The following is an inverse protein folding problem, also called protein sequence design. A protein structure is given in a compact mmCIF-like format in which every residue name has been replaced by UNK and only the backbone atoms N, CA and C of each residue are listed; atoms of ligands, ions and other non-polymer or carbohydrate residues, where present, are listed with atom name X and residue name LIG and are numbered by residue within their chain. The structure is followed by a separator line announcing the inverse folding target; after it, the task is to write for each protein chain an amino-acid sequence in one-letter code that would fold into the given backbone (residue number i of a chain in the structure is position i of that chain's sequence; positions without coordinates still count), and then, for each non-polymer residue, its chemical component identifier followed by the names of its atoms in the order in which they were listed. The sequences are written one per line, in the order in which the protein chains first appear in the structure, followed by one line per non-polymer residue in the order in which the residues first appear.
data_IF_807496277376
#
_entry.id   IF_807496277376
#
_cell.length_a   1.000
_cell.length_b   1.000
_cell.length_c   1.000
_cell.angle_alpha   90.00
_cell.angle_beta   90.00
_cell.angle_gamma   90.00
#
_symmetry.space_group_name_H-M   'P 1'
#
loop_
_entity.id
_entity.type
_entity.pdbx_description
1 polymer ?
#
# COMPACT_ATOMS: atom_id res chain seq x y z
N UNK A 1 -29.17 13.73 -77.02
CA UNK A 1 -27.78 13.91 -77.37
C UNK A 1 -26.85 14.58 -76.62
N UNK A 2 -26.22 14.06 -75.80
CA UNK A 2 -25.31 13.51 -74.85
C UNK A 2 -24.08 13.78 -75.53
N UNK A 3 -23.17 13.95 -74.40
CA UNK A 3 -22.06 14.02 -74.03
C UNK A 3 -21.07 14.28 -73.14
N UNK A 4 -20.63 14.04 -72.22
CA UNK A 4 -19.59 13.80 -71.00
C UNK A 4 -19.23 14.74 -70.34
N UNK A 5 -19.45 14.24 -69.16
CA UNK A 5 -18.64 15.12 -67.67
C UNK A 5 -17.15 14.49 -68.03
N UNK A 6 -16.01 15.27 -67.32
CA UNK A 6 -14.47 14.78 -66.89
C UNK A 6 -14.69 15.73 -65.70
N UNK A 7 -14.35 15.44 -64.43
CA UNK A 7 -14.14 16.04 -63.14
C UNK A 7 -12.60 16.41 -63.28
N UNK A 8 -12.52 17.77 -62.70
CA UNK A 8 -11.08 18.31 -62.35
C UNK A 8 -11.09 17.60 -61.07
N UNK A 9 -10.00 17.19 -60.70
CA UNK A 9 -9.17 16.79 -59.44
C UNK A 9 -9.19 17.87 -58.24
N UNK A 10 -9.44 17.97 -57.06
CA UNK A 10 -9.10 18.71 -55.73
C UNK A 10 -8.84 17.77 -54.75
N UNK A 11 -8.00 16.86 -54.86
CA UNK A 11 -7.10 16.05 -54.10
C UNK A 11 -5.87 16.56 -53.81
N UNK A 12 -6.07 17.48 -52.57
CA UNK A 12 -5.71 18.36 -51.77
C UNK A 12 -5.80 18.53 -50.30
N UNK A 13 -6.42 17.77 -49.66
CA UNK A 13 -7.06 18.11 -48.57
C UNK A 13 -7.31 16.44 -48.04
N UNK A 14 -6.47 15.20 -47.89
CA UNK A 14 -6.26 14.67 -47.20
C UNK A 14 -4.73 13.82 -46.39
N UNK A 15 -4.26 14.51 -45.65
CA UNK A 15 -3.40 14.11 -44.89
C UNK A 15 -3.88 13.90 -43.53
N UNK A 16 -5.12 13.35 -42.95
CA UNK A 16 -5.28 12.84 -41.64
C UNK A 16 -4.36 11.46 -40.90
N UNK A 17 -3.40 11.33 -40.63
CA UNK A 17 -3.20 10.05 -40.27
C UNK A 17 -4.00 9.45 -39.84
N UNK A 18 -4.53 8.02 -40.62
CA UNK A 18 -5.26 7.29 -39.81
C UNK A 18 -4.45 6.65 -38.64
N UNK A 19 -5.43 7.03 -37.58
CA UNK A 19 -4.87 6.05 -36.68
C UNK A 19 -4.93 4.38 -36.26
N UNK A 20 -3.71 3.33 -36.38
CA UNK A 20 -4.17 2.22 -37.06
C UNK A 20 -3.52 2.03 -35.60
N UNK A 21 -4.59 1.25 -34.87
CA UNK A 21 -4.49 0.40 -33.54
C UNK A 21 -3.68 -0.66 -33.51
N UNK A 22 -3.29 -1.22 -34.51
CA UNK A 22 -2.31 -2.27 -34.28
C UNK A 22 -0.80 -2.14 -34.40
N UNK A 23 -0.49 -0.61 -34.76
CA UNK A 23 0.92 -0.65 -34.33
C UNK A 23 1.10 -0.48 -32.77
N UNK A 24 0.21 -0.40 -32.01
CA UNK A 24 1.13 0.32 -30.74
C UNK A 24 1.06 -1.04 -29.82
N UNK A 25 0.44 -1.72 -29.75
CA UNK A 25 -0.27 -2.64 -29.07
C UNK A 25 1.02 -3.63 -29.12
N UNK A 26 2.19 -3.71 -30.59
CA UNK A 26 3.37 -4.33 -30.59
C UNK A 26 4.58 -3.39 -29.88
N UNK A 27 3.98 -2.06 -29.07
CA UNK A 27 5.00 -1.73 -28.60
C UNK A 27 5.22 -1.70 -27.05
N UNK A 28 3.83 -1.64 -26.47
CA UNK A 28 3.27 -2.00 -25.07
C UNK A 28 4.11 -3.36 -24.35
N UNK A 29 3.96 -4.57 -24.98
CA UNK A 29 4.71 -5.55 -24.68
C UNK A 29 6.41 -5.46 -24.55
N UNK A 30 6.97 -4.50 -25.07
CA UNK A 30 8.31 -4.21 -25.53
C UNK A 30 8.84 -3.57 -24.32
N UNK A 31 7.63 -2.69 -23.86
CA UNK A 31 8.28 -1.68 -22.25
C UNK A 31 7.85 -2.02 -21.53
N UNK A 32 7.09 -3.14 -21.48
CA UNK A 32 5.71 -3.53 -19.82
C UNK A 32 7.99 -5.26 -19.79
N UNK A 33 8.27 -5.43 -20.51
CA UNK A 33 8.92 -6.30 -20.52
C UNK A 33 10.84 -5.45 -20.02
N UNK A 34 10.34 -4.32 -20.39
CA UNK A 34 11.41 -3.35 -20.16
C UNK A 34 11.29 -2.48 -18.64
N UNK A 35 10.24 -2.52 -18.21
CA UNK A 35 9.43 -2.53 -16.63
C UNK A 35 10.33 -3.56 -15.83
N UNK A 36 9.65 -4.76 -16.55
CA UNK A 36 9.82 -5.83 -15.87
C UNK A 36 11.58 -5.75 -15.61
N UNK A 37 12.57 -6.13 -16.65
CA UNK A 37 13.98 -5.63 -16.66
C UNK A 37 14.40 -4.50 -15.79
N UNK A 38 14.30 -3.20 -15.85
CA UNK A 38 14.58 -2.62 -14.97
C UNK A 38 14.28 -2.81 -13.41
N UNK A 39 12.92 -2.47 -13.06
CA UNK A 39 12.54 -3.47 -11.95
C UNK A 39 12.84 -4.74 -11.34
N UNK A 40 13.51 -5.13 -12.34
CA UNK A 40 14.08 -6.64 -11.89
C UNK A 40 15.70 -6.14 -11.65
N UNK A 41 16.26 -4.96 -12.69
CA UNK A 41 17.72 -4.50 -12.27
C UNK A 41 17.74 -3.83 -11.38
N UNK A 42 16.79 -2.94 -10.57
CA UNK A 42 16.73 -1.98 -9.47
C UNK A 42 16.10 -2.66 -8.38
N UNK A 43 15.47 -3.78 -8.27
CA UNK A 43 15.06 -5.03 -6.70
C UNK A 43 15.95 -6.41 -7.60
N UNK A 44 16.34 -6.38 -8.00
CA UNK A 44 16.85 -8.01 -8.23
C UNK A 44 18.01 -7.55 -8.80
N UNK A 45 19.24 -6.62 -8.03
CA UNK A 45 20.02 -7.11 -8.08
C UNK A 45 20.77 -7.85 -6.69
N UNK A 46 20.14 -9.06 -6.08
CA UNK A 46 20.16 -9.83 -5.01
C UNK A 46 22.00 -10.31 -4.50
N UNK A 47 22.73 -9.57 -5.90
CA UNK A 47 23.99 -10.05 -5.66
C UNK A 47 24.73 -8.56 -5.24
N UNK A 48 24.23 -7.61 -6.18
CA UNK A 48 25.21 -6.25 -5.59
C UNK A 48 24.34 -5.64 -4.24
N UNK A 49 23.42 -5.50 -4.82
CA UNK A 49 22.00 -5.16 -3.51
C UNK A 49 22.83 -5.69 -2.01
N UNK A 50 22.63 -7.02 -2.30
CA UNK A 50 23.16 -7.66 -0.84
C UNK A 50 24.18 -7.51 -0.46
N UNK A 51 25.21 -7.15 -1.70
CA UNK A 51 26.80 -6.90 -1.43
C UNK A 51 27.08 -5.42 -0.92
N UNK A 52 26.25 -4.62 -1.02
CA UNK A 52 26.39 -3.25 -1.14
C UNK A 52 25.64 -2.76 0.71
N UNK A 53 24.26 -3.57 0.68
CA UNK A 53 23.67 -3.63 2.18
C UNK A 53 24.63 -4.25 3.20
N UNK A 54 25.33 -5.50 2.68
CA UNK A 54 26.55 -6.36 3.76
C UNK A 54 27.71 -5.12 4.09
N UNK A 55 27.69 -4.87 3.05
CA UNK A 55 28.98 -3.23 3.17
C UNK A 55 29.14 -2.52 3.75
N UNK A 56 27.60 -2.08 3.34
CA UNK A 56 26.91 -0.56 4.50
C UNK A 56 26.82 -0.89 5.72
N UNK A 57 26.27 -1.97 6.07
CA UNK A 57 26.21 -2.98 7.41
C UNK A 57 27.33 -3.17 8.10
N UNK A 58 28.57 -3.15 7.51
CA UNK A 58 29.91 -3.38 7.40
C UNK A 58 30.74 -2.13 8.23
N UNK A 59 29.76 -1.14 7.25
CA UNK A 59 30.94 -0.07 7.42
C UNK A 59 30.04 1.27 7.86
N UNK A 60 28.80 0.84 8.15
CA UNK A 60 27.68 2.21 8.91
C UNK A 60 27.05 1.71 9.94
N UNK A 61 28.39 2.06 11.50
CA UNK A 61 27.67 1.25 12.35
C UNK A 61 26.33 1.88 12.86
N UNK A 62 25.26 0.66 12.90
CA UNK A 62 23.90 0.75 12.79
C UNK A 62 23.44 2.06 14.13
N UNK A 63 22.48 2.67 13.99
CA UNK A 63 22.07 3.80 14.90
C UNK A 63 20.84 2.46 15.85
N UNK A 64 21.23 2.94 17.35
CA UNK A 64 20.60 1.96 18.47
C UNK A 64 18.69 2.88 18.14
N UNK A 65 18.35 2.92 17.74
CA UNK A 65 16.80 3.34 17.88
C UNK A 65 16.29 3.02 18.39
N UNK A 66 15.47 3.47 20.05
CA UNK A 66 14.56 2.94 20.90
C UNK A 66 13.86 2.17 20.19
N UNK A 67 13.94 1.38 18.86
CA UNK A 67 12.48 0.83 18.35
C UNK A 67 12.63 -0.82 19.10
N UNK A 68 11.46 -0.90 18.42
CA UNK A 68 11.19 -2.87 18.90
C UNK A 68 11.87 -3.93 18.96
N UNK A 69 12.68 -3.87 19.88
CA UNK A 69 13.73 -4.94 19.48
C UNK A 69 13.27 -6.52 20.31
N UNK A 70 13.19 -7.09 19.89
CA UNK A 70 12.76 -8.64 21.22
C UNK A 70 14.15 -9.20 21.41
N UNK A 71 14.52 -9.94 22.25
CA UNK A 71 15.24 -10.62 22.61
C UNK A 71 15.48 -11.70 21.58
N UNK A 72 16.94 -12.00 20.92
CA UNK A 72 17.28 -12.38 19.64
C UNK A 72 18.26 -14.01 20.07
N UNK A 73 17.80 -15.20 19.41
CA UNK A 73 18.77 -16.37 19.66
C UNK A 73 19.80 -16.26 18.73
N UNK A 74 21.44 -16.52 19.11
CA UNK A 74 22.63 -16.09 18.12
C UNK A 74 22.25 -17.10 16.89
N UNK A 75 22.62 -16.66 15.65
CA UNK A 75 22.78 -17.42 14.57
C UNK A 75 23.58 -18.63 15.50
N UNK A 76 22.87 -19.80 14.83
CA UNK A 76 23.85 -20.96 15.65
C UNK A 76 25.25 -21.59 14.30
N UNK A 77 24.34 -21.60 13.55
CA UNK A 77 25.34 -22.29 11.89
C UNK A 77 26.07 -20.75 11.26
N UNK A 78 27.32 -21.19 10.81
CA UNK A 78 27.77 -20.40 9.74
C UNK A 78 26.90 -19.59 8.58
N UNK A 79 25.85 -20.61 7.80
CA UNK A 79 25.17 -20.05 6.75
C UNK A 79 24.29 -19.28 7.37
N UNK A 80 23.65 -19.63 8.88
CA UNK A 80 22.71 -18.22 9.54
C UNK A 80 23.58 -16.90 9.15
N UNK A 81 24.72 -17.29 10.14
CA UNK A 81 26.07 -15.97 9.80
C UNK A 81 25.91 -15.25 8.85
N UNK A 82 25.62 -16.14 7.85
CA UNK A 82 26.22 -15.19 6.20
C UNK A 82 24.52 -14.44 6.33
N UNK A 83 23.68 -15.60 6.43
CA UNK A 83 22.09 -14.83 6.02
C UNK A 83 21.65 -13.63 6.68
N UNK A 84 22.22 -13.55 7.80
CA UNK A 84 22.01 -12.35 8.94
C UNK A 84 23.21 -10.92 8.78
N UNK A 85 24.07 -11.46 7.94
CA UNK A 85 25.49 -10.47 7.96
C UNK A 85 24.59 -9.65 6.66
N UNK A 86 24.04 -10.39 5.10
CA UNK A 86 23.69 -9.79 4.15
C UNK A 86 22.36 -9.31 4.15
N UNK A 87 21.65 -9.91 5.12
CA UNK A 87 20.18 -9.91 4.53
C UNK A 87 19.38 -9.08 6.41
N UNK A 88 20.50 -9.24 6.94
CA UNK A 88 19.79 -8.45 8.79
C UNK A 88 19.25 -7.25 8.22
N UNK A 89 19.82 -6.31 7.65
CA UNK A 89 19.03 -4.89 7.60
C UNK A 89 17.91 -4.51 7.05
N UNK A 90 17.34 -5.84 6.16
CA UNK A 90 15.91 -5.78 6.11
C UNK A 90 14.77 -5.35 6.79
N UNK A 91 15.07 -6.62 8.25
CA UNK A 91 14.73 -6.66 9.10
C UNK A 91 14.78 -5.61 10.37
N UNK A 92 15.25 -4.29 10.04
CA UNK A 92 15.50 -3.31 10.67
C UNK A 92 14.29 -2.60 10.67
N UNK A 93 13.64 -1.59 11.90
CA UNK A 93 12.42 -0.58 12.52
C UNK A 93 11.39 -1.80 12.01
N UNK A 94 10.11 -1.23 11.68
CA UNK A 94 9.03 -1.95 11.83
C UNK A 94 8.73 -3.22 11.87
N UNK A 95 10.20 -3.88 10.26
CA UNK A 95 10.25 -5.13 10.42
C UNK A 95 10.29 -5.96 11.24
N UNK A 96 10.79 -5.63 12.17
CA UNK A 96 10.72 -6.89 13.40
C UNK A 96 9.59 -6.56 14.25
N UNK A 97 8.74 -6.25 13.96
CA UNK A 97 6.91 -6.85 14.45
C UNK A 97 6.75 -7.72 13.81
N UNK A 98 6.76 -7.44 12.35
CA UNK A 98 6.87 -8.64 11.12
C UNK A 98 6.89 -9.53 11.35
N UNK A 99 8.19 -9.60 11.43
CA UNK A 99 8.99 -11.07 11.75
C UNK A 99 9.00 -11.82 13.23
N UNK A 100 8.49 -10.65 14.45
CA UNK A 100 8.12 -11.39 15.37
C UNK A 100 6.62 -12.07 15.87
N UNK A 101 5.89 -11.26 14.35
CA UNK A 101 4.32 -11.35 14.62
C UNK A 101 4.46 -13.25 13.97
N UNK A 102 5.51 -13.57 12.60
CA UNK A 102 5.76 -14.23 12.34
C UNK A 102 6.05 -15.62 13.23
N UNK A 103 7.11 -15.45 14.06
CA UNK A 103 7.59 -16.39 14.84
C UNK A 103 6.62 -17.10 15.91
N UNK A 104 6.37 -15.69 16.54
CA UNK A 104 5.34 -15.97 18.41
C UNK A 104 4.25 -15.46 17.83
N UNK A 105 3.90 -15.49 16.66
CA UNK A 105 1.99 -15.11 16.56
C UNK A 105 2.02 -13.55 17.81
N UNK A 106 0.91 -12.71 17.74
CA UNK A 106 0.48 -11.45 18.53
C UNK A 106 0.74 -11.68 19.93
N UNK A 107 1.63 -11.57 20.30
CA UNK A 107 1.55 -11.49 21.87
C UNK A 107 1.21 -10.70 22.54
N UNK A 108 1.79 -9.37 21.95
CA UNK A 108 1.57 -7.59 22.71
C UNK A 108 0.31 -7.20 21.78
N UNK A 109 -0.29 -6.16 22.84
CA UNK A 109 -1.37 -5.22 22.36
C UNK A 109 -0.61 -4.61 21.10
N UNK A 110 0.07 -4.01 20.65
CA UNK A 110 0.74 -2.95 19.96
C UNK A 110 0.98 -3.96 18.37
N UNK A 111 0.67 -4.87 18.99
CA UNK A 111 1.33 -5.86 17.50
C UNK A 111 0.28 -5.57 16.46
N UNK A 112 -1.26 -5.67 17.55
CA UNK A 112 -2.58 -5.81 16.41
C UNK A 112 -2.39 -4.28 15.33
N UNK A 113 -1.64 -3.19 15.50
CA UNK A 113 -1.20 -2.22 14.46
C UNK A 113 -1.15 -3.05 12.77
N UNK A 114 -0.51 -4.54 13.06
CA UNK A 114 0.18 -4.78 11.84
C UNK A 114 -0.80 -6.11 11.33
N UNK A 115 -0.94 -6.24 10.44
CA UNK A 115 -2.27 -6.82 9.79
C UNK A 115 -1.38 -8.19 9.39
N UNK A 116 -2.09 -9.51 9.58
CA UNK A 116 -1.53 -10.94 9.24
C UNK A 116 -1.61 -11.18 7.95
N UNK A 117 -2.15 -10.64 6.45
CA UNK A 117 -1.70 -10.92 5.96
C UNK A 117 -0.64 -11.14 4.89
N UNK A 118 0.40 -10.41 5.74
CA UNK A 118 1.70 -10.57 5.41
C UNK A 118 2.62 -11.09 6.01
N UNK A 119 2.39 -11.34 7.68
CA UNK A 119 2.70 -12.15 8.38
C UNK A 119 3.00 -14.31 7.74
N UNK A 120 1.44 -14.06 7.24
CA UNK A 120 0.57 -15.05 6.67
C UNK A 120 1.83 -15.22 5.40
N UNK A 121 2.16 -14.23 4.73
CA UNK A 121 2.37 -14.67 3.31
C UNK A 121 4.19 -15.28 3.45
N UNK A 122 4.90 -14.40 4.89
CA UNK A 122 6.07 -14.91 5.27
C UNK A 122 6.27 -16.32 6.08
N UNK A 123 5.21 -16.86 6.17
CA UNK A 123 5.33 -18.28 6.63
C UNK A 123 5.12 -19.23 5.74
N UNK A 124 3.94 -18.73 4.98
CA UNK A 124 4.15 -19.47 3.30
C UNK A 124 5.68 -19.98 2.97
N UNK A 125 6.16 -18.05 2.34
CA UNK A 125 7.26 -19.00 1.92
C UNK A 125 8.28 -19.30 2.90
N UNK A 126 8.81 -19.46 4.14
CA UNK A 126 9.34 -20.40 5.11
C UNK A 126 8.90 -21.99 5.00
N UNK A 127 7.46 -22.26 4.57
CA UNK A 127 7.10 -23.81 4.52
C UNK A 127 7.54 -23.91 2.98
N UNK A 128 7.65 -22.79 1.91
CA UNK A 128 8.80 -22.97 1.04
C UNK A 128 9.68 -23.46 0.74
N UNK A 129 10.40 -23.33 1.76
CA UNK A 129 11.86 -23.17 2.28
C UNK A 129 12.31 -24.32 3.33
N UNK A 130 10.69 -24.94 3.09
CA UNK A 130 11.29 -26.07 4.11
C UNK A 130 12.60 -27.41 4.35
N UNK A 131 12.98 -27.78 2.95
CA UNK A 131 14.03 -28.24 2.39
C UNK A 131 15.07 -27.91 3.29
N UNK A 132 15.32 -26.58 3.22
CA UNK A 132 16.67 -26.21 4.13
C UNK A 132 16.69 -25.66 5.51
N UNK A 133 15.34 -26.02 6.01
CA UNK A 133 15.37 -26.12 7.31
C UNK A 133 16.55 -27.48 8.20
N UNK A 134 17.24 -28.11 7.74
CA UNK A 134 18.12 -29.06 8.49
C UNK A 134 19.57 -27.86 8.56
N UNK A 135 19.79 -26.92 7.25
CA UNK A 135 20.96 -25.51 7.57
C UNK A 135 20.32 -24.60 8.10
N UNK A 136 19.00 -24.29 8.27
CA UNK A 136 19.03 -22.44 8.30
C UNK A 136 18.25 -22.94 9.59
N UNK A 137 18.32 -21.88 10.28
CA UNK A 137 17.24 -21.45 11.44
C UNK A 137 16.15 -20.72 10.77
N UNK A 138 14.88 -20.66 11.60
CA UNK A 138 13.68 -20.13 11.28
C UNK A 138 13.54 -18.89 11.39
N UNK A 139 14.64 -17.63 11.73
CA UNK A 139 14.49 -16.85 11.30
C UNK A 139 15.29 -16.40 10.35
N UNK A 140 16.26 -17.21 9.57
CA UNK A 140 17.24 -16.95 8.39
C UNK A 140 16.04 -17.18 7.34
N UNK A 141 15.39 -18.39 7.62
CA UNK A 141 14.36 -18.41 6.52
C UNK A 141 13.21 -17.74 6.35
N UNK A 142 12.83 -16.58 7.76
CA UNK A 142 12.02 -15.44 7.74
C UNK A 142 12.83 -14.32 6.97
N UNK A 143 13.78 -14.30 6.81
CA UNK A 143 14.82 -13.65 5.99
C UNK A 143 14.66 -13.41 4.60
N UNK A 144 15.01 -14.75 4.21
CA UNK A 144 14.74 -15.15 2.87
C UNK A 144 13.99 -14.87 2.32
N UNK A 145 12.76 -15.67 3.39
CA UNK A 145 10.93 -15.35 2.60
C UNK A 145 10.75 -14.09 2.66
N UNK A 146 11.53 -12.90 3.48
CA UNK A 146 11.41 -11.68 3.33
C UNK A 146 11.72 -11.25 1.54
N UNK A 147 13.29 -11.42 1.76
CA UNK A 147 13.66 -11.00 0.40
C UNK A 147 14.00 -11.12 -0.64
N UNK A 148 12.82 -12.40 -0.79
CA UNK A 148 12.58 -13.30 -2.21
C UNK A 148 10.98 -12.67 -2.58
N UNK A 149 10.42 -12.59 -1.31
CA UNK A 149 8.94 -12.40 -1.26
C UNK A 149 8.54 -10.68 -1.59
N UNK A 150 8.95 -9.99 -0.95
CA UNK A 150 9.37 -8.42 -1.58
C UNK A 150 9.55 -7.85 -2.51
N UNK A 151 10.72 -8.80 -2.78
CA UNK A 151 11.28 -8.72 -4.10
C UNK A 151 10.08 -8.86 -5.30
N UNK A 152 9.85 -10.12 -5.14
CA UNK A 152 8.88 -10.75 -6.19
C UNK A 152 7.76 -9.66 -5.94
N UNK A 153 6.32 -9.44 -5.05
CA UNK A 153 5.56 -8.28 -4.58
C UNK A 153 6.42 -6.79 -5.03
N UNK A 154 7.53 -6.34 -5.38
CA UNK A 154 7.87 -4.93 -5.63
C UNK A 154 7.32 -5.15 -7.54
N UNK A 155 8.17 -6.17 -8.05
CA UNK A 155 7.80 -6.07 -9.56
C UNK A 155 6.63 -6.16 -9.90
N UNK A 156 5.97 -7.46 -9.06
CA UNK A 156 4.04 -7.57 -9.58
C UNK A 156 4.00 -6.13 -9.32
N UNK A 157 3.39 -5.67 -8.59
CA UNK A 157 3.29 -3.96 -8.06
C UNK A 157 3.90 -3.25 -9.12
N UNK A 158 4.91 -3.22 -9.70
CA UNK A 158 5.46 -2.05 -10.54
C UNK A 158 4.70 -2.38 -12.17
N UNK A 159 4.84 -3.87 -12.30
CA UNK A 159 3.89 -4.12 -13.55
C UNK A 159 2.50 -4.16 -13.51
N UNK A 160 1.81 -4.27 -12.41
CA UNK A 160 0.69 -4.02 -12.22
C UNK A 160 0.22 -2.38 -12.49
N UNK A 161 0.94 -1.49 -12.20
CA UNK A 161 0.91 -0.24 -11.92
C UNK A 161 1.43 0.42 -13.58
N UNK A 162 2.01 -0.41 -13.94
CA UNK A 162 1.99 0.09 -15.50
C UNK A 162 1.02 -0.59 -16.32
N UNK A 163 0.50 -1.35 -16.20
CA UNK A 163 -0.87 -2.17 -16.67
C UNK A 163 -1.84 -0.90 -16.21
N UNK A 164 -1.94 -0.95 -14.97
CA UNK A 164 -3.26 0.36 -14.76
C UNK A 164 -3.10 1.87 -15.09
N UNK A 165 -1.60 1.85 -15.55
CA UNK A 165 -1.58 3.13 -16.27
C UNK A 165 -1.84 3.25 -17.95
N UNK A 166 -2.05 2.00 -18.40
CA UNK A 166 -2.13 2.07 -19.60
C UNK A 166 -3.64 1.25 -20.01
N UNK A 167 -4.53 1.84 -19.13
CA UNK A 167 -5.81 1.38 -19.06
C UNK A 167 -6.44 3.17 -18.87
N UNK A 168 -6.11 3.37 -17.90
CA UNK A 168 -6.84 4.88 -17.45
C UNK A 168 -6.26 5.93 -18.30
N UNK A 169 -4.49 6.08 -18.34
CA UNK A 169 -3.74 7.00 -18.84
C UNK A 169 -4.37 7.05 -20.70
N UNK A 170 -4.57 5.57 -21.26
CA UNK A 170 -4.51 5.39 -22.59
C UNK A 170 -3.03 6.09 -23.16
N UNK A 171 -2.11 5.81 -22.52
CA UNK A 171 -1.17 6.72 -23.08
C UNK A 171 0.46 5.83 -22.29
N UNK A 172 0.86 4.66 -23.26
CA UNK A 172 1.75 3.39 -23.07
C UNK A 172 3.13 4.27 -22.33
N UNK A 173 3.76 5.17 -22.68
CA UNK A 173 4.74 6.05 -22.12
C UNK A 173 4.50 6.55 -21.01
N UNK A 174 3.11 7.30 -20.77
CA UNK A 174 3.34 8.12 -19.46
C UNK A 174 2.70 6.59 -18.48
N UNK A 175 2.39 5.92 -18.92
CA UNK A 175 2.58 4.70 -17.90
C UNK A 175 3.39 3.99 -17.25
N UNK A 176 4.18 4.10 -18.65
CA UNK A 176 6.17 3.44 -18.17
C UNK A 176 6.73 3.97 -17.48
N UNK A 177 6.71 5.54 -17.35
CA UNK A 177 6.92 6.56 -16.75
C UNK A 177 6.80 6.55 -15.43
N UNK A 178 5.66 6.06 -15.23
CA UNK A 178 4.73 6.43 -13.90
C UNK A 178 5.43 5.15 -12.69
N UNK A 179 5.69 4.00 -13.86
CA UNK A 179 5.87 2.59 -13.01
C UNK A 179 8.10 2.95 -12.92
N UNK A 180 8.04 3.26 -13.72
CA UNK A 180 10.03 3.59 -13.79
C UNK A 180 10.23 4.35 -12.23
N UNK A 181 8.94 5.37 -12.25
CA UNK A 181 9.65 6.39 -10.97
C UNK A 181 9.21 5.51 -10.01
N UNK A 182 7.67 4.65 -9.97
CA UNK A 182 7.59 4.00 -8.44
C UNK A 182 8.68 3.09 -8.29
N UNK A 183 9.52 2.62 -8.79
CA UNK A 183 10.95 2.13 -8.98
C UNK A 183 11.79 2.77 -8.18
N UNK A 184 12.20 4.11 -9.00
CA UNK A 184 13.18 4.96 -8.36
C UNK A 184 13.14 5.90 -7.10
N UNK A 185 11.67 5.67 -6.80
CA UNK A 185 11.11 6.05 -5.68
C UNK A 185 12.09 6.01 -4.39
N UNK A 186 13.14 7.21 -3.58
CA UNK A 186 13.54 7.08 -2.26
C UNK A 186 12.79 5.81 -1.36
N UNK A 187 11.27 5.72 -1.43
CA UNK A 187 10.43 4.99 -0.68
C UNK A 187 10.58 3.81 -0.83
N UNK A 188 11.32 3.26 -2.46
CA UNK A 188 11.76 1.89 -2.50
C UNK A 188 12.21 1.06 -1.47
N UNK A 189 13.09 1.34 -0.48
CA UNK A 189 13.37 0.36 1.12
C UNK A 189 11.97 0.15 1.29
N UNK A 190 11.11 0.83 1.88
CA UNK A 190 9.50 -0.13 2.09
C UNK A 190 9.30 -1.19 1.55
N UNK A 191 9.33 -1.10 -0.08
CA UNK A 191 9.36 -2.15 -0.99
C UNK A 191 10.10 -3.42 -0.78
N UNK A 192 11.41 -3.24 -0.23
CA UNK A 192 12.45 -4.16 0.00
C UNK A 192 12.59 -4.76 1.30
N UNK A 193 12.57 -3.80 2.37
CA UNK A 193 12.61 -4.45 3.64
C UNK A 193 11.36 -5.09 4.50
N UNK A 194 11.21 -5.61 5.25
CA UNK A 194 10.67 -6.71 5.95
C UNK A 194 9.33 -5.95 5.98
N UNK A 195 8.47 -5.21 5.24
CA UNK A 195 7.01 -4.53 5.51
C UNK A 195 6.29 -5.17 4.56
N UNK A 196 5.20 -4.50 4.64
CA UNK A 196 3.53 -5.05 4.03
C UNK A 196 3.74 -4.32 2.44
N UNK A 197 3.96 -3.41 2.26
CA UNK A 197 4.12 -2.12 1.41
C UNK A 197 3.53 -2.75 0.17
N UNK A 198 5.14 -3.77 0.06
CA UNK A 198 4.82 -4.49 -1.59
C UNK A 198 3.75 -5.26 -2.06
N UNK A 199 3.28 -5.76 -0.93
CA UNK A 199 2.20 -6.84 -0.89
C UNK A 199 0.74 -6.29 -1.11
N UNK A 200 1.13 -5.17 -0.36
CA UNK A 200 -0.60 -4.13 -0.28
C UNK A 200 -0.20 -3.51 -1.76
N UNK A 201 0.65 -2.63 -1.97
CA UNK A 201 0.69 -2.02 -3.61
C UNK A 201 -0.03 -2.90 -4.76
N UNK A 202 0.96 -4.19 -4.67
CA UNK A 202 0.74 -5.60 -5.48
C UNK A 202 -0.75 -5.72 -5.83
N UNK A 203 -1.40 -5.75 -4.42
CA UNK A 203 -2.85 -5.95 -4.30
C UNK A 203 -3.88 -5.07 -4.93
N UNK A 204 -3.36 -3.81 -4.28
CA UNK A 204 -4.45 -2.49 -4.65
C UNK A 204 -4.21 -2.35 -6.09
N UNK A 205 -3.34 -2.47 -6.95
CA UNK A 205 -2.82 -1.75 -8.38
C UNK A 205 -3.70 -2.95 -8.90
N UNK A 206 -3.37 -4.28 -8.72
CA UNK A 206 -4.23 -5.18 -9.09
C UNK A 206 -5.64 -5.08 -9.39
N UNK A 207 -5.87 -4.98 -8.34
CA UNK A 207 -7.46 -4.74 -7.81
C UNK A 207 -7.83 -3.70 -8.84
N UNK A 208 -7.21 -2.94 -8.53
CA UNK A 208 -7.62 -1.16 -9.54
C UNK A 208 -7.77 -1.52 -11.01
N UNK A 209 -6.87 -2.25 -11.84
CA UNK A 209 -6.42 -2.82 -12.69
C UNK A 209 -7.75 -3.69 -13.50
N UNK A 210 -8.20 -4.78 -12.36
CA UNK A 210 -9.20 -5.81 -12.69
C UNK A 210 -10.89 -4.72 -12.75
N UNK A 211 -10.97 -3.79 -11.66
CA UNK A 211 -11.94 -2.85 -11.77
C UNK A 211 -11.95 -2.02 -13.09
N UNK A 212 -10.91 -1.59 -13.37
CA UNK A 212 -11.06 -1.29 -15.10
C UNK A 212 -11.51 -1.88 -16.11
N UNK A 213 -11.39 -3.32 -16.04
CA UNK A 213 -11.31 -4.35 -16.73
C UNK A 213 -12.94 -4.89 -17.02
N UNK A 214 -13.86 -4.56 -15.91
CA UNK A 214 -15.48 -4.91 -16.00
C UNK A 214 -15.49 -5.94 -14.96
N UNK A 215 -14.02 -6.40 -13.93
CA UNK A 215 -14.51 -8.01 -13.50
C UNK A 215 -14.41 -7.44 -11.82
N UNK A 216 -15.11 -6.68 -11.69
CA UNK A 216 -15.81 -6.21 -9.97
C UNK A 216 -15.70 -7.10 -9.23
N UNK A 217 -15.96 -8.56 -9.51
CA UNK A 217 -15.97 -9.64 -8.14
C UNK A 217 -14.47 -9.70 -7.99
N UNK A 218 -13.85 -9.97 -8.90
CA UNK A 218 -11.92 -10.33 -8.45
C UNK A 218 -11.51 -8.86 -7.79
N UNK A 219 -11.81 -7.99 -8.41
CA UNK A 219 -11.36 -6.17 -7.38
C UNK A 219 -11.84 -6.44 -6.23
N UNK A 220 -13.36 -6.79 -5.86
CA UNK A 220 -13.48 -6.66 -4.45
C UNK A 220 -12.75 -7.71 -3.74
N UNK A 221 -12.63 -8.89 -4.08
CA UNK A 221 -11.68 -9.68 -3.46
C UNK A 221 -10.13 -9.38 -2.92
N UNK A 222 -9.39 -8.71 -4.48
CA UNK A 222 -8.46 -8.28 -4.26
C UNK A 222 -8.67 -7.04 -3.31
N UNK A 223 -9.32 -6.13 -2.85
CA UNK A 223 -9.57 -5.30 -2.08
C UNK A 223 -9.77 -5.80 -0.92
N UNK A 224 -10.25 -6.53 -0.87
CA UNK A 224 -10.46 -7.27 0.65
C UNK A 224 -9.45 -7.96 0.93
N UNK A 225 -8.39 -8.95 0.44
CA UNK A 225 -7.07 -9.35 0.26
C UNK A 225 -6.01 -8.14 1.16
N UNK A 226 -6.00 -7.09 0.26
CA UNK A 226 -5.22 -6.13 0.80
C UNK A 226 -5.82 -5.19 1.99
N UNK A 227 -6.77 -5.57 2.38
CA UNK A 227 -7.10 -4.89 3.44
C UNK A 227 -6.91 -5.41 4.98
N UNK A 228 -6.59 -7.22 4.24
CA UNK A 228 -6.33 -8.45 5.26
C UNK A 228 -4.12 -7.88 5.70
N UNK A 229 -4.07 -7.02 4.58
CA UNK A 229 -2.95 -6.57 4.54
C UNK A 229 -2.33 -5.66 5.72
N UNK A 230 -2.92 -4.63 5.45
CA UNK A 230 -3.42 -3.28 6.27
C UNK A 230 -4.73 -3.22 6.44
N UNK A 231 -4.67 -2.01 7.06
CA UNK A 231 -6.04 -1.44 7.42
C UNK A 231 -6.56 -0.34 6.02
N UNK A 232 -5.52 0.44 5.64
CA UNK A 232 -5.68 1.34 4.42
C UNK A 232 -6.63 0.41 3.55
N UNK A 233 -6.44 -0.60 3.25
CA UNK A 233 -6.81 -1.48 2.48
C UNK A 233 -9.01 -0.38 2.36
N UNK A 234 -9.27 -0.44 3.85
CA UNK A 234 -10.63 0.22 3.92
C UNK A 234 -11.37 1.06 2.97
N UNK A 235 -10.35 1.85 2.36
CA UNK A 235 -9.92 3.46 2.01
C UNK A 235 -10.49 2.95 0.43
N UNK A 236 -9.94 2.04 0.20
CA UNK A 236 -10.34 1.37 -1.54
C UNK A 236 -11.61 1.46 -1.69
N UNK A 237 -12.75 0.89 -0.69
CA UNK A 237 -14.16 1.15 -1.19
C UNK A 237 -14.74 2.33 -1.88
N UNK A 238 -13.90 3.22 -2.06
CA UNK A 238 -14.52 4.44 -2.66
C UNK A 238 -14.35 4.24 -3.98
N UNK A 239 -13.35 3.14 -4.71
CA UNK A 239 -13.30 3.02 -6.02
C UNK A 239 -14.66 2.27 -6.36
N UNK A 240 -14.72 1.35 -5.53
CA UNK A 240 -16.15 0.13 -5.64
C UNK A 240 -17.62 0.98 -5.84
N UNK A 241 -17.36 1.81 -4.75
CA UNK A 241 -18.96 2.45 -4.51
C UNK A 241 -18.78 3.51 -5.74
N UNK A 242 -17.57 4.40 -6.34
CA UNK A 242 -17.90 4.91 -7.84
C UNK A 242 -18.05 4.21 -8.46
N UNK A 243 -17.78 3.41 -9.19
CA UNK A 243 -17.32 2.13 -10.33
C UNK A 243 -19.38 1.91 -10.00
N UNK A 244 -19.65 1.76 -8.79
CA UNK A 244 -21.19 1.08 -9.22
C UNK A 244 -22.11 1.87 -9.49
N UNK A 245 -22.05 3.04 -8.46
CA UNK A 245 -22.70 4.47 -8.80
C UNK A 245 -22.51 4.81 -10.68
N UNK A 246 -21.21 4.91 -10.87
CA UNK A 246 -21.52 4.88 -12.27
C UNK A 246 -22.34 3.98 -13.48
N UNK A 247 -22.17 2.78 -12.61
CA UNK A 247 -22.99 1.55 -13.52
C UNK A 247 -24.12 2.00 -13.25
N UNK A 248 -25.02 2.10 -12.32
CA UNK A 248 -26.35 2.84 -11.78
C UNK A 248 -27.05 3.94 -12.78
N UNK A 249 -25.92 4.78 -12.57
CA UNK A 249 -26.49 6.42 -13.55
C UNK A 249 -26.81 6.12 -15.26
N UNK A 250 -25.61 4.97 -15.51
CA UNK A 250 -25.07 4.57 -16.72
C UNK A 250 -27.08 3.47 -17.18
N UNK A 251 -27.34 2.69 -16.48
CA UNK A 251 -28.56 1.94 -16.58
C UNK A 251 -29.70 2.81 -16.29
N UNK A 252 -29.90 3.71 -15.27
CA UNK A 252 -31.51 4.53 -15.58
C UNK A 252 -31.56 4.56 -16.57
N UNK A 253 -30.96 5.31 -17.23
CA UNK A 253 -31.74 5.53 -19.02
C UNK A 253 -31.96 4.57 -19.64
N UNK A 254 -32.30 3.01 -19.60
CA UNK A 254 -32.42 1.91 -19.87
C UNK A 254 -33.75 1.17 -19.09
N UNK A 255 -33.24 0.95 -17.88
CA UNK A 255 -34.15 0.25 -16.79
C UNK A 255 -35.01 0.67 -16.02
N UNK A 256 -35.72 0.18 -15.06
CA UNK A 256 -36.76 0.37 -14.04
C UNK A 256 -35.63 1.07 -12.95
N UNK A 257 -36.11 2.60 -12.80
CA UNK A 257 -35.16 2.84 -11.51
C UNK A 257 -35.47 2.28 -10.19
N UNK A 258 -36.25 1.79 -9.85
CA UNK A 258 -36.52 1.10 -8.49
C UNK A 258 -35.32 -0.35 -8.15
N UNK A 259 -35.79 -0.65 -9.81
CA UNK A 259 -35.20 -2.50 -9.69
C UNK A 259 -33.82 -1.67 -9.53
N UNK A 260 -32.95 -0.85 -10.27
CA UNK A 260 -31.54 -0.64 -10.25
C UNK A 260 -30.94 -0.19 -8.92
N UNK A 261 -32.17 1.05 -7.88
CA UNK A 261 -31.36 1.02 -6.74
C UNK A 261 -31.43 0.22 -5.94
N UNK A 262 -32.38 -0.70 -6.05
CA UNK A 262 -32.00 -1.96 -4.82
C UNK A 262 -31.05 -2.64 -5.30
N UNK A 263 -30.38 -2.72 -6.58
CA UNK A 263 -29.42 -3.53 -7.06
C UNK A 263 -28.07 -2.76 -6.87
N UNK A 264 -28.01 -1.36 -7.09
CA UNK A 264 -26.98 -0.86 -6.58
C UNK A 264 -26.70 -0.71 -4.82
N UNK A 265 -27.96 -0.81 -3.69
CA UNK A 265 -28.05 -0.90 -2.54
C UNK A 265 -27.50 -2.15 -2.15
N UNK A 266 -27.94 -3.38 -2.92
CA UNK A 266 -27.17 -4.33 -2.46
C UNK A 266 -25.65 -4.58 -2.79
N UNK A 267 -25.22 -4.13 -3.73
CA UNK A 267 -24.29 -4.43 -4.13
C UNK A 267 -23.09 -3.65 -3.45
N UNK A 268 -23.55 -2.41 -3.31
CA UNK A 268 -22.66 -1.66 -1.91
C UNK A 268 -22.69 -2.38 -0.82
N UNK A 269 -23.71 -2.81 -0.35
CA UNK A 269 -23.57 -3.90 0.87
C UNK A 269 -22.55 -4.81 0.63
N UNK A 270 -22.98 -5.20 -0.57
CA UNK A 270 -22.06 -6.54 -0.48
C UNK A 270 -20.50 -6.21 -0.36
N UNK A 271 -20.29 -5.06 -0.77
CA UNK A 271 -18.94 -4.71 -1.07
C UNK A 271 -18.33 -4.15 -0.16
N UNK A 272 -19.18 -3.68 0.63
CA UNK A 272 -18.61 -3.46 2.32
C UNK A 272 -18.34 -4.26 2.79
N UNK A 273 -19.44 -5.46 3.19
CA UNK A 273 -19.24 -5.90 4.05
C UNK A 273 -17.75 -7.12 3.71
N UNK A 274 -17.95 -7.63 1.89
CA UNK A 274 -17.06 -8.12 1.61
C UNK A 274 -15.51 -7.46 1.92
N UNK A 275 -15.15 -6.51 2.41
CA UNK A 275 -14.28 -5.54 2.22
C UNK A 275 -13.37 -4.88 3.64
N UNK A 276 -14.75 -4.94 4.72
CA UNK A 276 -14.32 -5.08 5.73
C UNK A 276 -14.21 -6.20 6.66
N UNK A 277 -14.39 -7.23 5.79
CA UNK A 277 -14.34 -8.48 6.43
C UNK A 277 -13.22 -9.30 6.82
N UNK A 278 -12.22 -8.91 6.42
CA UNK A 278 -11.23 -8.96 7.09
C UNK A 278 -10.28 -8.41 8.22
N UNK A 279 -10.80 -6.91 8.28
CA UNK A 279 -10.56 -6.14 9.30
C UNK A 279 -11.61 -6.50 10.30
N UNK A 280 -12.58 -6.95 10.71
CA UNK A 280 -13.63 -7.40 11.52
C UNK A 280 -13.16 -8.47 12.20
N UNK A 281 -12.91 -9.77 11.20
CA UNK A 281 -12.42 -11.10 11.54
C UNK A 281 -10.93 -10.59 12.45
N UNK A 282 -9.93 -10.08 12.06
CA UNK A 282 -8.62 -9.28 12.95
C UNK A 282 -9.71 -8.63 14.41
N UNK A 283 -10.31 -7.97 14.40
CA UNK A 283 -10.69 -6.93 15.74
C UNK A 283 -11.14 -8.29 16.47
N UNK A 284 -12.09 -8.86 15.88
CA UNK A 284 -12.40 -10.06 16.57
C UNK A 284 -11.61 -11.14 17.25
N UNK A 285 -10.60 -11.54 16.44
CA UNK A 285 -9.31 -12.47 16.80
C UNK A 285 -9.24 -11.70 18.09
N UNK A 286 -8.49 -10.52 17.71
CA UNK A 286 -7.90 -9.55 18.78
C UNK A 286 -8.37 -9.71 20.29
N UNK A 287 -9.59 -9.10 20.02
CA UNK A 287 -10.99 -9.41 21.45
C UNK A 287 -10.64 -10.82 21.94
N UNK A 288 -11.07 -11.83 21.31
CA UNK A 288 -10.88 -13.26 21.95
C UNK A 288 -9.39 -13.18 22.48
N UNK A 289 -8.44 -12.54 22.09
CA UNK A 289 -7.17 -12.62 22.58
C UNK A 289 -6.86 -11.99 24.12
N UNK A 290 -7.19 -10.83 24.19
CA UNK A 290 -7.38 -10.17 25.30
C UNK A 290 -8.61 -9.90 26.42
N UNK A 291 -9.60 -10.13 25.77
CA UNK A 291 -10.80 -9.67 26.29
C UNK A 291 -12.05 -10.89 26.94
N UNK A 292 -11.40 -12.09 26.45
CA UNK A 292 -11.97 -13.41 26.54
C UNK A 292 -11.06 -14.23 27.57
N UNK A 293 -12.04 -14.08 28.92
CA UNK A 293 -10.95 -15.06 30.14
C UNK A 293 -10.67 -16.32 29.38
N UNK A 294 -9.25 -17.06 29.38
CA UNK A 294 -9.19 -18.43 29.05
C UNK A 294 -8.31 -18.35 27.74
N UNK A 295 -7.60 -17.51 27.45
CA UNK A 295 -6.64 -17.62 26.05
C UNK A 295 -5.26 -17.87 26.03
N UNK A 296 -5.39 -17.22 27.41
CA UNK A 296 -3.68 -17.10 27.73
C UNK A 296 -2.69 -18.29 27.19
N UNK A 297 -1.87 -18.45 26.26
CA UNK A 297 -1.14 -19.16 25.59
C UNK A 297 -0.01 -18.63 27.04
N UNK A 298 0.36 -19.85 26.97
CA UNK A 298 1.87 -20.15 27.82
C UNK A 298 3.19 -18.95 27.20
N UNK A 299 3.42 -17.86 27.39
CA UNK A 299 4.34 -16.97 26.78
C UNK A 299 6.14 -17.50 27.69
N UNK A 300 6.87 -17.27 26.56
CA UNK A 300 7.86 -17.84 27.06
C UNK A 300 8.90 -16.45 28.13
N UNK A 301 9.36 -17.28 29.51
CA UNK A 301 9.87 -16.14 30.47
C UNK A 301 10.90 -15.08 29.99
N UNK A 302 11.55 -14.68 28.66
CA UNK A 302 12.38 -13.66 28.22
C UNK A 302 11.65 -12.76 27.39
N UNK A 303 10.12 -13.24 26.71
CA UNK A 303 9.38 -12.03 26.26
C UNK A 303 8.04 -11.60 27.51
N UNK A 304 8.04 -12.11 28.69
CA UNK A 304 7.54 -11.89 29.62
C UNK A 304 8.33 -10.54 30.25
N UNK A 305 9.96 -10.99 30.27
CA UNK A 305 10.53 -10.23 31.15
C UNK A 305 10.64 -8.81 29.87
N UNK A 306 10.70 -8.69 28.89
CA UNK A 306 10.78 -7.59 27.73
C UNK A 306 9.23 -6.84 27.71
N UNK A 307 7.99 -7.60 28.56
CA UNK A 307 6.85 -7.15 28.38
C UNK A 307 6.90 -6.28 29.49
N UNK A 308 7.66 -6.88 30.92
CA UNK A 308 8.13 -6.16 31.72
C UNK A 308 8.57 -4.71 32.09
N UNK A 309 9.92 -4.88 31.25
CA UNK A 309 11.12 -3.43 31.38
C UNK A 309 10.68 -2.51 30.24
N UNK A 310 9.74 -2.95 29.23
CA UNK A 310 9.01 -1.87 28.18
C UNK A 310 7.80 -1.48 28.48
N UNK A 311 7.47 -1.92 29.53
CA UNK A 311 5.57 -1.70 29.70
C UNK A 311 4.18 -2.41 28.80
N UNK A 312 4.84 -3.27 28.00
CA UNK A 312 3.85 -4.03 27.20
C UNK A 312 2.84 -5.07 27.49
N UNK A 313 1.80 -4.81 27.47
CA UNK A 313 0.39 -5.40 27.49
C UNK A 313 0.53 -6.78 26.88
N UNK A 314 0.48 -7.53 27.80
CA UNK A 314 -0.21 -9.22 27.41
C UNK A 314 -1.79 -9.09 27.37
N UNK A 315 -1.65 -11.03 26.98
CA UNK A 315 -2.83 -11.27 27.38
C UNK A 315 -3.22 -11.68 28.80
N UNK A 316 -2.13 -12.16 29.64
CA UNK A 316 -2.30 -12.83 30.99
C UNK A 316 -1.97 -11.35 31.76
N UNK A 317 -3.04 -10.37 32.08
CA UNK A 317 -2.92 -9.49 32.66
C UNK A 317 -4.12 -8.42 33.47
N UNK A 318 -4.24 -7.04 33.51
CA UNK A 318 -5.52 -6.32 33.45
C UNK A 318 -6.08 -6.33 32.52
N UNK A 319 -7.92 -6.92 32.28
CA UNK A 319 -8.48 -6.51 30.87
C UNK A 319 -8.13 -4.51 30.51
N UNK A 320 -7.64 -4.68 28.83
CA UNK A 320 -7.33 -3.49 28.53
C UNK A 320 -8.85 -2.57 28.56
N UNK A 321 -9.06 -1.63 28.21
CA UNK A 321 -9.93 -0.33 28.77
C UNK A 321 -10.75 -0.68 27.32
N UNK A 322 -10.03 -0.75 26.38
CA UNK A 322 -10.80 -0.69 25.17
C UNK A 322 -12.17 -2.40 24.87
N UNK A 323 -11.70 -3.46 26.10
CA UNK A 323 -12.47 -4.52 26.35
C UNK A 323 -13.68 -4.07 26.55
N UNK A 324 -14.27 -2.62 27.11
CA UNK A 324 -15.11 -2.11 27.63
C UNK A 324 -16.22 -1.08 26.88
N UNK A 325 -15.82 -0.95 25.76
CA UNK A 325 -16.01 0.08 24.99
C UNK A 325 -17.08 -0.43 24.28
N UNK A 326 -18.06 0.38 23.77
CA UNK A 326 -19.61 -0.18 23.07
C UNK A 326 -19.19 -0.91 22.00
N UNK A 327 -18.45 -0.32 21.33
CA UNK A 327 -17.26 -1.05 19.90
C UNK A 327 -15.92 -1.47 20.16
N UNK A 328 -15.74 -2.73 20.79
CA UNK A 328 -14.60 -2.78 21.06
C UNK A 328 -13.40 -3.05 19.93
N UNK A 329 -12.89 -2.02 19.44
CA UNK A 329 -11.94 -1.88 18.59
C UNK A 329 -10.35 -1.43 19.25
N UNK A 330 -9.31 -2.62 19.29
CA UNK A 330 -8.32 -2.51 19.30
C UNK A 330 -7.48 -1.65 18.30
N UNK A 331 -7.66 -1.85 17.53
CA UNK A 331 -6.91 -0.55 16.38
C UNK A 331 -7.00 0.50 16.35
N UNK A 332 -8.28 1.01 16.87
CA UNK A 332 -8.56 2.84 17.43
C UNK A 332 -7.67 3.07 18.21
N UNK A 333 -7.75 1.85 19.67
CA UNK A 333 -7.38 2.34 21.00
C UNK A 333 -5.66 2.02 20.46
N UNK A 334 -4.99 1.42 19.44
CA UNK A 334 -3.64 1.50 19.41
C UNK A 334 -3.66 2.55 18.75
N UNK A 335 -3.93 3.40 18.00
CA UNK A 335 -3.73 4.37 17.12
C UNK A 335 -3.60 5.69 18.17
N UNK A 336 -4.68 5.44 19.10
CA UNK A 336 -4.64 7.16 19.66
C UNK A 336 -3.95 6.58 21.43
N UNK A 337 -3.05 5.91 21.91
CA UNK A 337 -2.68 5.64 22.75
C UNK A 337 -1.05 5.59 22.48
N UNK A 338 -1.32 4.17 21.41
CA UNK A 338 0.51 3.90 21.90
C UNK A 338 0.76 5.10 20.66
N UNK A 339 -0.01 5.25 19.25
CA UNK A 339 0.86 6.61 18.32
C UNK A 339 0.41 7.68 18.37
N UNK A 340 -0.25 8.11 19.15
CA UNK A 340 -0.82 9.63 19.33
C UNK A 340 -1.21 10.24 18.09
N UNK A 341 -1.99 9.07 17.26
CA UNK A 341 -2.75 9.37 15.92
C UNK A 341 -4.11 10.53 16.20
N UNK A 342 -4.28 11.46 15.74
CA UNK A 342 -5.58 12.16 15.64
C UNK A 342 -5.70 13.43 14.79
N UNK A 343 -6.39 14.22 15.08
CA UNK A 343 -6.67 15.44 14.06
C UNK A 343 -5.69 16.46 14.69
N UNK A 344 -5.08 17.23 14.03
CA UNK A 344 -4.13 18.18 14.19
C UNK A 344 -3.28 17.54 15.67
N UNK A 345 -3.16 16.65 16.19
CA UNK A 345 -2.04 16.19 17.35
C UNK A 345 -0.56 16.71 17.20
N UNK A 346 -0.37 16.28 15.54
CA UNK A 346 0.48 16.29 15.35
C UNK A 346 1.72 17.65 14.94
N UNK A 347 0.42 18.55 15.31
CA UNK A 347 1.39 20.06 14.74
C UNK A 347 2.14 20.90 15.98
N UNK A 348 3.26 20.32 15.94
CA UNK A 348 4.34 20.44 16.86
C UNK A 348 5.47 21.80 16.08
N UNK A 349 5.92 22.10 16.50
CA UNK A 349 7.36 23.02 16.07
C UNK A 349 8.55 21.90 16.20
N UNK A 350 8.85 21.46 16.21
CA UNK A 350 9.64 20.13 16.30
C UNK A 350 9.04 19.61 15.26
N UNK A 351 8.16 19.43 14.29
CA UNK A 351 8.38 18.48 13.33
C UNK A 351 7.98 18.81 11.87
N UNK A 352 8.67 20.07 11.94
CA UNK A 352 8.56 21.39 10.68
C UNK A 352 9.96 20.84 9.82
N UNK A 353 10.80 19.95 9.98
CA UNK A 353 11.65 19.41 9.23
C UNK A 353 11.25 18.14 8.26
N UNK A 354 10.13 17.57 9.05
CA UNK A 354 9.36 16.40 8.37
C UNK A 354 8.26 16.92 7.54
N UNK A 355 7.92 17.82 7.50
CA UNK A 355 6.58 18.59 6.81
C UNK A 355 7.34 19.21 5.82
N UNK A 356 8.85 19.50 5.91
CA UNK A 356 9.74 19.75 4.84
C UNK A 356 9.81 18.78 3.90
N UNK A 357 10.38 17.26 4.32
CA UNK A 357 10.41 15.91 3.67
C UNK A 357 9.26 15.91 2.94
N UNK A 358 7.92 15.94 3.10
CA UNK A 358 6.61 15.41 2.46
C UNK A 358 6.00 16.67 1.52
N UNK A 359 6.65 17.86 1.95
CA UNK A 359 6.44 19.21 0.83
C UNK A 359 6.66 18.83 -0.91
N UNK A 360 7.58 18.07 -1.46
CA UNK A 360 7.38 18.24 -2.45
C UNK A 360 6.53 17.32 -2.79
N UNK A 361 6.00 16.29 -2.57
CA UNK A 361 4.73 15.11 -2.96
C UNK A 361 3.85 16.10 -2.63
N UNK A 362 3.30 16.57 -1.86
CA UNK A 362 2.11 17.60 -1.47
C UNK A 362 2.17 18.39 -2.33
N UNK A 363 2.95 19.03 -2.61
CA UNK A 363 3.37 20.10 -3.58
C UNK A 363 2.60 19.62 -4.69
N UNK A 364 3.25 18.56 -5.22
CA UNK A 364 2.79 17.50 -6.69
C UNK A 364 1.59 17.29 -6.52
N UNK A 365 0.72 16.52 -5.75
CA UNK A 365 -0.39 16.33 -5.41
C UNK A 365 -1.37 17.41 -6.03
N UNK A 366 -1.39 18.85 -4.95
CA UNK A 366 -1.81 19.77 -4.98
C UNK A 366 -2.14 20.86 -6.26
N UNK A 367 -0.66 20.61 -7.13
CA UNK A 367 -0.45 21.07 -8.33
C UNK A 367 -1.43 19.78 -9.85
N UNK A 368 -1.24 18.79 -9.73
CA UNK A 368 -1.77 18.21 -9.96
C UNK A 368 -3.52 18.00 -10.26
N UNK A 369 -3.81 18.34 -8.69
CA UNK A 369 -5.47 18.70 -8.69
C UNK A 369 -5.60 20.03 -9.51
N UNK A 370 -5.08 20.86 -9.18
CA UNK A 370 -5.14 22.06 -9.82
C UNK A 370 -5.71 21.96 -11.45
N UNK A 371 -4.24 21.48 -11.64
CA UNK A 371 -4.49 21.41 -13.18
C UNK A 371 -5.51 20.80 -13.55
N UNK A 372 -5.89 19.82 -12.95
CA UNK A 372 -7.25 18.30 -13.58
C UNK A 372 -8.84 19.34 -13.52
N UNK A 373 -8.53 20.07 -12.12
CA UNK A 373 -9.70 20.61 -11.82
C UNK A 373 -10.37 21.70 -12.82
N UNK A 374 -9.18 23.13 -12.81
CA UNK A 374 -9.25 23.88 -14.00
C UNK A 374 -9.22 23.33 -15.23
N UNK A 375 -9.16 22.50 -15.37
CA UNK A 375 -9.63 21.56 -17.43
C UNK A 375 -10.44 20.99 -17.59
N UNK A 376 -11.38 20.40 -16.15
CA UNK A 376 -12.04 19.32 -16.38
C UNK A 376 -13.66 20.00 -15.21
N UNK A 377 -13.63 20.89 -14.54
CA UNK A 377 -14.68 21.38 -14.11
C UNK A 377 -16.23 20.90 -13.64
N UNK A 378 -16.16 20.24 -15.31
CA UNK A 378 -17.62 20.53 -14.77
C UNK A 378 -18.13 18.86 -14.65
N UNK A 379 -16.93 17.81 -14.68
CA UNK A 379 -16.56 16.39 -14.32
C UNK A 379 -16.19 16.47 -12.99
N UNK A 380 -15.51 17.07 -12.12
CA UNK A 380 -15.25 17.20 -10.76
C UNK A 380 -16.81 17.52 -10.40
N UNK A 381 -17.42 18.50 -10.80
CA UNK A 381 -18.65 19.14 -10.33
C UNK A 381 -20.26 17.86 -10.29
N UNK A 382 -19.71 16.99 -11.29
CA UNK A 382 -20.47 16.02 -11.36
C UNK A 382 -19.83 14.42 -11.04
N UNK A 383 -18.40 14.48 -10.03
CA UNK A 383 -17.96 13.59 -10.45
C UNK A 383 -17.56 12.37 -10.92
N UNK A 384 -18.04 12.58 -12.47
CA UNK A 384 -18.17 11.51 -13.25
C UNK A 384 -18.99 10.45 -13.48
N UNK A 385 -19.85 11.15 -12.65
CA UNK A 385 -21.58 10.12 -13.18
C UNK A 385 -22.24 10.34 -13.89
N UNK A 386 -21.85 11.75 -14.43
CA UNK A 386 -23.47 11.51 -15.48
C UNK A 386 -22.82 12.35 -16.74
N UNK A 387 -23.30 11.34 -17.51
CA UNK A 387 -22.40 11.08 -19.03
C UNK A 387 -23.24 12.15 -19.95
N UNK A 388 -22.63 13.64 -20.25
CA UNK A 388 -23.04 14.58 -21.27
C UNK A 388 -22.75 13.70 -22.68
N UNK A 389 -23.56 14.17 -24.03
CA UNK A 389 -23.55 14.31 -25.70
C UNK A 389 -22.06 14.64 -25.36
N UNK A 390 -21.78 15.61 -24.98
CA UNK A 390 -20.48 16.38 -25.90
C UNK A 390 -19.27 15.43 -24.76
N UNK A 391 -19.49 14.80 -24.01
CA UNK A 391 -18.61 14.06 -23.00
C UNK A 391 -17.68 12.46 -24.35
N UNK A 392 -18.89 11.84 -24.84
CA UNK A 392 -18.28 11.29 -26.11
C UNK A 392 -17.17 12.63 -27.14
N UNK A 393 -17.42 13.47 -27.16
CA UNK A 393 -16.35 14.26 -27.92
C UNK A 393 -15.19 14.32 -26.88
N UNK A 394 -15.28 14.79 -25.71
CA UNK A 394 -14.05 14.69 -24.57
C UNK A 394 -13.23 13.48 -24.16
N UNK A 395 -13.94 12.33 -24.20
CA UNK A 395 -13.25 10.80 -23.92
C UNK A 395 -12.70 10.50 -25.17
N UNK A 396 -12.61 10.72 -26.45
CA UNK A 396 -12.02 10.62 -27.71
C UNK A 396 -10.86 11.58 -28.04
N UNK A 397 -10.83 12.59 -26.71
CA UNK A 397 -9.70 13.56 -27.37
C UNK A 397 -8.61 14.11 -26.02
N UNK A 398 -9.08 13.54 -25.12
CA UNK A 398 -8.34 13.51 -23.36
C UNK A 398 -6.98 12.11 -23.32
N UNK A 399 -5.90 12.04 -24.33
CA UNK A 399 -4.93 11.41 -24.04
C UNK A 399 -4.06 12.02 -22.88
N UNK A 400 -3.77 10.82 -21.85
CA UNK A 400 -2.43 10.91 -20.61
C UNK A 400 -3.59 11.00 -19.43
N UNK A 401 -2.87 12.04 -18.67
CA UNK A 401 -3.04 12.49 -17.39
C UNK A 401 -4.51 13.14 -17.31
N UNK A 402 -4.87 13.69 -18.50
CA UNK A 402 -6.05 14.63 -18.56
C UNK A 402 -7.18 13.82 -19.05
N UNK A 403 -7.04 12.31 -19.26
CA UNK A 403 -8.14 11.27 -18.99
C UNK A 403 -9.14 11.27 -18.25
N UNK A 404 -10.51 11.49 -18.46
CA UNK A 404 -11.73 11.36 -17.25
C UNK A 404 -11.56 10.26 -16.58
N UNK A 405 -10.80 8.92 -17.18
CA UNK A 405 -10.74 8.09 -15.92
C UNK A 405 -10.11 8.10 -14.94
N UNK A 406 -8.91 9.57 -15.13
CA UNK A 406 -7.50 9.54 -13.97
C UNK A 406 -8.40 10.38 -12.46
N UNK A 407 -9.67 10.59 -12.98
CA UNK A 407 -10.59 11.58 -11.57
C UNK A 407 -10.33 10.89 -10.32
N UNK A 408 -10.94 9.52 -10.67
CA UNK A 408 -11.08 8.75 -9.36
C UNK A 408 -9.92 8.41 -8.35
N UNK A 409 -8.90 7.90 -9.41
CA UNK A 409 -7.93 8.35 -8.46
C UNK A 409 -6.83 9.09 -8.37
N UNK A 410 -6.93 10.76 -8.58
CA UNK A 410 -6.76 11.73 -8.43
C UNK A 410 -7.93 11.88 -7.20
N UNK A 411 -9.13 11.99 -6.85
CA UNK A 411 -9.79 11.83 -5.61
C UNK A 411 -9.52 11.11 -4.23
N UNK A 412 -9.27 9.90 -4.99
CA UNK A 412 -8.30 8.88 -4.06
C UNK A 412 -6.75 9.89 -3.01
N UNK A 413 -6.13 9.89 -4.06
CA UNK A 413 -4.75 11.09 -4.11
C UNK A 413 -4.78 12.13 -3.12
N UNK A 414 -5.87 13.19 -3.36
CA UNK A 414 -6.15 14.45 -2.37
C UNK A 414 -6.97 13.41 -0.83
N UNK A 415 -7.72 12.70 -1.05
CA UNK A 415 -8.25 12.08 0.05
C UNK A 415 -6.84 11.36 1.07
N UNK A 416 -6.32 10.83 0.75
CA UNK A 416 -5.31 10.52 1.09
C UNK A 416 -4.06 11.81 1.63
N UNK A 417 -3.53 12.62 0.82
CA UNK A 417 -3.31 13.43 1.16
C UNK A 417 -3.68 14.77 2.47
N UNK A 418 -5.03 15.10 2.44
CA UNK A 418 -5.90 15.55 3.68
C UNK A 418 -5.69 14.79 4.51
N UNK A 419 -5.89 13.25 4.76
CA UNK A 419 -6.13 12.21 5.78
C UNK A 419 -4.59 12.55 6.45
N UNK A 420 -3.45 12.30 5.69
CA UNK A 420 -2.15 12.46 5.99
C UNK A 420 -1.80 13.80 6.87
N UNK A 421 -2.26 14.82 6.18
CA UNK A 421 -1.53 16.21 6.81
C UNK A 421 -2.59 16.18 7.68
N UNK A 422 -3.97 15.84 8.18
CA UNK A 422 -4.72 16.56 9.26
C UNK A 422 -4.56 15.26 10.35
N UNK A 423 -4.41 14.43 9.86
CA UNK A 423 -4.50 13.25 10.83
C UNK A 423 -3.25 12.12 11.17
N UNK A 424 -2.10 12.19 10.54
CA UNK A 424 -1.23 11.43 10.81
C UNK A 424 0.17 12.23 11.12
N UNK A 425 1.55 11.55 11.98
CA UNK A 425 2.52 11.91 11.98
C UNK A 425 3.03 11.96 10.34
N UNK A 426 3.73 12.56 10.01
CA UNK A 426 5.12 12.77 8.98
C UNK A 426 5.76 12.11 9.62
N UNK A 427 6.86 11.05 10.26
CA UNK A 427 8.12 11.20 10.27
C UNK A 427 9.15 10.41 9.59
N UNK A 428 10.43 11.41 8.94
CA UNK A 428 11.89 10.89 8.54
C UNK A 428 12.22 10.02 9.18
N UNK A 429 13.45 9.07 8.58
CA UNK A 429 14.14 8.08 8.84
C UNK A 429 15.72 9.13 9.10
N UNK A 430 15.69 10.57 10.10
CA UNK A 430 16.75 11.57 10.71
C UNK A 430 16.57 12.30 11.94
N UNK A 431 17.08 11.39 12.66
CA UNK A 431 17.38 12.08 13.92
C UNK A 431 18.32 13.36 14.19
N UNK A 432 17.78 14.34 14.50
CA UNK A 432 18.31 15.79 15.40
C UNK A 432 19.24 16.06 16.12
N UNK A 433 20.15 16.40 16.56
CA UNK A 433 21.65 15.67 17.73
C UNK A 433 21.03 16.20 18.93
N UNK A 434 21.53 15.27 20.47
CA UNK A 434 21.65 15.20 21.43
C UNK A 434 20.76 15.99 22.39
N UNK A 435 19.68 15.41 23.34
CA UNK A 435 19.22 16.01 24.04
C UNK A 435 19.48 14.74 25.14
N UNK A 436 20.27 14.52 26.34
CA UNK A 436 20.51 13.73 27.62
C UNK A 436 19.04 14.62 28.40
N UNK A 437 18.34 14.03 29.05
CA UNK A 437 17.66 13.93 30.21
C UNK A 437 17.01 13.06 30.91
N UNK A 438 16.34 13.54 32.13
CA UNK A 438 16.88 12.85 33.44
C UNK A 438 16.18 11.47 33.61
N UNK A 439 16.09 10.20 34.65
CA UNK A 439 15.32 9.48 35.13
C UNK A 439 13.87 9.56 35.58
N UNK A 440 13.16 10.39 34.97
CA UNK A 440 11.56 10.76 35.39
C UNK A 440 10.95 10.85 34.33
N UNK A 441 11.19 10.57 33.14
CA UNK A 441 10.51 10.69 31.89
C UNK A 441 10.34 9.62 31.05
N UNK A 442 10.89 8.26 32.17
CA UNK A 442 10.94 6.73 31.54
C UNK A 442 9.73 6.36 31.57
N UNK A 443 8.15 6.81 31.70
CA UNK A 443 6.70 6.84 31.00
C UNK A 443 6.39 7.22 30.01
N UNK A 444 7.05 8.23 29.49
CA UNK A 444 6.49 9.05 28.42
C UNK A 444 7.31 8.76 27.03
N UNK A 445 7.90 7.94 26.64
CA UNK A 445 8.53 7.12 25.22
C UNK A 445 7.95 6.59 24.87
N UNK A 446 6.86 7.06 24.22
CA UNK A 446 6.44 5.73 22.69
C UNK A 446 7.08 5.31 21.91
N UNK A 447 6.84 4.03 21.77
CA UNK A 447 7.85 3.61 20.36
C UNK A 447 8.10 4.24 18.94
N UNK A 448 8.37 4.39 18.50
CA UNK A 448 8.88 5.06 17.32
C UNK A 448 8.38 3.91 16.18
N UNK A 449 7.07 3.86 15.82
CA UNK A 449 7.19 3.23 14.53
C UNK A 449 6.75 4.11 13.50
N UNK A 450 7.65 3.92 12.04
CA UNK A 450 7.07 4.89 11.02
C UNK A 450 6.02 4.91 10.24
N UNK A 451 4.91 5.65 10.80
CA UNK A 451 3.78 5.63 9.54
C UNK A 451 3.68 6.15 8.45
N UNK A 452 4.52 6.01 7.75
CA UNK A 452 4.31 6.56 6.18
C UNK A 452 3.51 5.87 5.56
N UNK A 453 2.22 6.14 5.19
CA UNK A 453 1.03 6.02 4.72
C UNK A 453 1.14 7.28 3.89
N UNK A 454 1.68 7.72 2.88
CA UNK A 454 1.54 8.27 2.05
C UNK A 454 2.09 7.78 0.74
N UNK A 455 1.67 7.11 0.56
CA UNK A 455 2.15 6.45 -1.29
C UNK A 455 0.92 5.68 -2.07
#
# INVERSE_FOLDING_TARGET
MDRHRRPVDTSLWSLRPEFDPGKEECKSGHEAETVVLLSISLVSSPGDGALCQAFFNAIIPDHHAEAFSPPRLAPSGCVDQLVEGLLGGLSRWDAEHFLFIAEHGYLYEHNFAFFPGFPLALLVGTELLRPLRGLLNQRSCLLISVASLNSLFSILAAVALHDLGCLVLHCPRQAFYAALLFCLSPANVFLAAGYSEALFAFLTFSSMGQLERGRGWISGLLFALATGVRSNGLVSVGFLLHSQCRGFFSSLVVSNPLRQFFKLVASVCLSFLTLSLPFALFQYYAYTQFCLSGSARSIREPLVQLAMDKGYRIAEGNEPPWCSWDLPLIYSYIQDVYWNVGFLRYYEFKQVPNFLLAAPVAILVSWATWTYVTTHPWLCLTLGLRRNKNSKTLEKSSLGFLSPQVFVYLVHAVSLLLFGGLCMHIQPVLPGPNSYISRTEILSRREFVCTEEAM
#
